data_IF_791376750395
#
_entry.id   IF_791376750395
#
_cell.length_a   1.000
_cell.length_b   1.000
_cell.length_c   1.000
_cell.angle_alpha   90.00
_cell.angle_beta   90.00
_cell.angle_gamma   90.00
#
_symmetry.space_group_name_H-M   'P 1'
#
loop_
_entity.id
_entity.type
_entity.pdbx_description
1 polymer ?
#
# COMPACT_ATOMS: atom_id res chain seq x y z
N UNK A 1 12.09 -31.56 -15.43
CA UNK A 1 11.52 -30.70 -14.84
C UNK A 1 10.84 -29.74 -15.78
N UNK A 2 9.86 -29.80 -15.03
CA UNK A 2 8.82 -28.84 -15.58
C UNK A 2 9.24 -27.44 -15.76
N UNK A 3 9.10 -26.86 -16.51
CA UNK A 3 9.62 -25.51 -16.98
C UNK A 3 8.34 -24.23 -16.09
N UNK A 4 8.83 -23.75 -15.15
CA UNK A 4 7.08 -23.42 -14.77
C UNK A 4 6.54 -22.21 -15.87
N UNK A 5 5.60 -22.45 -16.01
CA UNK A 5 5.12 -21.61 -16.82
C UNK A 5 4.70 -19.99 -17.09
N UNK A 6 5.44 -19.27 -17.68
CA UNK A 6 5.00 -18.09 -17.46
C UNK A 6 3.85 -17.82 -17.04
N UNK A 7 2.84 -18.44 -18.06
CA UNK A 7 1.43 -18.00 -17.71
C UNK A 7 0.63 -18.15 -16.63
N UNK A 8 1.56 -19.63 -15.89
CA UNK A 8 0.70 -20.11 -14.65
C UNK A 8 1.66 -19.29 -13.20
N UNK A 9 2.43 -18.34 -13.35
CA UNK A 9 3.23 -17.87 -12.66
C UNK A 9 2.49 -16.50 -13.08
N UNK A 10 2.20 -16.00 -13.84
CA UNK A 10 1.61 -14.69 -13.76
C UNK A 10 0.01 -14.66 -13.59
N UNK A 11 -0.43 -15.70 -13.07
CA UNK A 11 -1.67 -15.65 -13.07
C UNK A 11 -2.23 -16.34 -11.68
N UNK A 12 -0.92 -17.09 -10.88
CA UNK A 12 -0.78 -17.06 -9.67
C UNK A 12 -0.43 -15.76 -9.06
N UNK A 13 0.14 -14.60 -9.27
CA UNK A 13 0.63 -14.30 -8.54
C UNK A 13 0.82 -12.92 -8.62
N UNK A 14 0.06 -12.33 -9.35
CA UNK A 14 -0.25 -11.23 -9.86
C UNK A 14 -1.07 -10.85 -9.09
N UNK A 15 -1.94 -11.00 -8.54
CA UNK A 15 -3.12 -10.38 -7.35
C UNK A 15 -2.21 -10.06 -6.67
N UNK A 16 -1.31 -11.13 -6.03
CA UNK A 16 -0.59 -10.65 -4.72
C UNK A 16 0.50 -9.85 -4.64
N UNK A 17 1.09 -9.94 -5.52
CA UNK A 17 2.23 -8.89 -6.15
C UNK A 17 1.81 -7.51 -6.03
N UNK A 18 0.33 -7.22 -7.31
CA UNK A 18 -0.26 -6.26 -7.41
C UNK A 18 -0.42 -5.13 -6.19
N UNK A 19 -1.36 -6.01 -5.46
CA UNK A 19 -1.63 -5.63 -3.98
C UNK A 19 -0.75 -5.18 -2.88
N UNK A 20 0.27 -6.18 -3.58
CA UNK A 20 1.89 -5.27 -2.55
C UNK A 20 2.32 -4.42 -3.25
N UNK A 21 2.24 -4.36 -4.26
CA UNK A 21 3.02 -3.15 -5.06
C UNK A 21 2.32 -1.80 -4.55
N UNK A 22 0.82 -1.97 -4.80
CA UNK A 22 0.05 -0.73 -4.72
C UNK A 22 -0.12 -0.16 -2.91
N UNK A 23 0.03 -1.27 -2.00
CA UNK A 23 0.41 -0.71 -0.90
C UNK A 23 2.01 0.08 -0.52
N UNK A 24 2.72 -0.12 -1.76
CA UNK A 24 3.70 0.91 -1.51
C UNK A 24 3.84 1.59 -2.80
N UNK A 25 3.33 2.04 -3.67
CA UNK A 25 3.32 2.52 -4.28
C UNK A 25 2.47 3.86 -4.20
N UNK A 26 1.53 3.86 -3.79
CA UNK A 26 0.17 5.05 -3.31
C UNK A 26 -0.61 4.81 -4.59
N UNK A 27 -0.44 4.69 -5.95
CA UNK A 27 -1.02 4.78 -7.10
C UNK A 27 -1.12 3.70 -8.03
N UNK A 28 -2.23 3.89 -8.80
CA UNK A 28 -2.21 2.13 -9.42
C UNK A 28 -1.53 2.17 -10.62
N UNK A 29 -0.67 3.19 -11.03
CA UNK A 29 -0.30 3.29 -12.38
C UNK A 29 1.67 2.63 -11.95
N UNK A 30 1.94 3.44 -10.93
CA UNK A 30 3.29 3.02 -10.36
C UNK A 30 3.02 1.66 -9.71
N UNK A 31 1.98 1.30 -9.53
CA UNK A 31 1.80 -0.15 -8.83
C UNK A 31 1.82 -1.41 -10.30
N UNK A 32 1.39 -0.86 -11.55
CA UNK A 32 1.15 -1.59 -12.25
C UNK A 32 2.46 -1.69 -13.14
N UNK A 33 3.13 -0.44 -13.29
CA UNK A 33 4.38 -0.55 -13.38
C UNK A 33 5.35 -1.42 -12.71
N UNK A 34 5.68 -1.30 -11.47
CA UNK A 34 6.06 -2.00 -10.53
C UNK A 34 5.99 -3.25 -10.68
N UNK A 35 4.70 -3.84 -10.81
CA UNK A 35 4.20 -5.77 -11.19
C UNK A 35 4.67 -5.74 -12.59
N UNK A 36 4.36 -5.34 -13.57
CA UNK A 36 5.05 -5.43 -14.72
C UNK A 36 6.55 -5.49 -14.86
N UNK A 37 7.37 -4.88 -14.53
CA UNK A 37 8.63 -4.48 -13.96
C UNK A 37 9.07 -6.17 -13.63
N UNK A 38 8.35 -6.75 -12.01
CA UNK A 38 9.12 -7.82 -12.15
C UNK A 38 8.94 -8.82 -12.35
N UNK A 39 8.18 -9.20 -13.43
CA UNK A 39 7.37 -10.63 -14.16
C UNK A 39 8.70 -9.57 -15.66
N UNK A 40 8.83 -8.85 -16.47
CA UNK A 40 10.24 -8.77 -16.88
C UNK A 40 11.26 -9.15 -16.50
N UNK A 41 11.77 -8.72 -14.78
CA UNK A 41 12.91 -9.65 -14.57
C UNK A 41 12.88 -11.32 -14.44
N UNK A 42 11.66 -11.76 -13.93
CA UNK A 42 10.83 -13.26 -14.08
C UNK A 42 10.96 -13.86 -15.01
N UNK A 43 11.02 -13.51 -16.28
CA UNK A 43 10.69 -13.55 -18.07
C UNK A 43 12.45 -13.70 -17.96
N UNK A 44 13.22 -12.48 -17.81
CA UNK A 44 14.75 -12.96 -18.02
C UNK A 44 15.35 -13.70 -17.28
N UNK A 45 15.02 -13.88 -15.66
CA UNK A 45 16.23 -14.47 -14.91
C UNK A 45 15.37 -15.80 -14.08
N UNK A 46 13.84 -15.79 -14.22
CA UNK A 46 13.02 -16.71 -13.30
C UNK A 46 13.93 -18.57 -13.48
N UNK A 47 14.45 -18.75 -14.46
CA UNK A 47 14.94 -20.04 -14.99
C UNK A 47 16.13 -20.20 -14.15
N UNK A 48 16.68 -19.17 -13.56
CA UNK A 48 17.59 -19.65 -12.56
C UNK A 48 17.53 -20.38 -11.60
N UNK A 49 15.83 -19.76 -11.43
CA UNK A 49 15.83 -20.64 -9.79
C UNK A 49 15.37 -22.31 -10.09
N UNK A 50 16.19 -22.42 -9.04
CA UNK A 50 16.06 -24.24 -9.23
C UNK A 50 15.14 -24.73 -8.45
N UNK A 51 14.47 -23.95 -7.84
CA UNK A 51 13.44 -24.44 -6.37
C UNK A 51 12.47 -24.05 -6.88
N UNK A 52 11.54 -24.51 -7.62
CA UNK A 52 9.53 -23.80 -7.26
C UNK A 52 9.16 -23.45 -6.35
N UNK A 53 9.51 -24.12 -5.14
CA UNK A 53 8.59 -23.66 -3.95
C UNK A 53 9.61 -21.67 -3.26
N UNK A 54 10.63 -21.67 -4.01
CA UNK A 54 10.53 -20.10 -3.74
C UNK A 54 10.53 -19.30 -4.58
N UNK A 55 9.52 -19.11 -5.83
CA UNK A 55 9.49 -18.38 -6.82
C UNK A 55 8.21 -17.22 -5.83
N UNK A 56 7.58 -17.75 -5.02
CA UNK A 56 6.83 -16.35 -3.93
C UNK A 56 7.49 -15.53 -3.29
N UNK A 57 8.37 -16.12 -2.48
CA UNK A 57 9.59 -15.30 -2.09
C UNK A 57 10.41 -14.56 -2.77
N UNK A 58 10.79 -15.35 -3.96
CA UNK A 58 11.49 -14.51 -5.42
C UNK A 58 10.98 -13.58 -5.99
N UNK A 59 9.83 -13.47 -6.42
CA UNK A 59 9.13 -12.39 -6.93
C UNK A 59 8.70 -11.08 -5.88
N UNK A 60 8.06 -11.49 -4.50
CA UNK A 60 8.09 -10.30 -3.91
C UNK A 60 9.67 -9.70 -3.18
N UNK A 61 10.65 -10.53 -3.19
CA UNK A 61 12.04 -10.02 -3.46
C UNK A 61 12.56 -8.66 -4.38
N UNK A 62 12.00 -9.51 -5.33
CA UNK A 62 12.53 -8.37 -6.58
C UNK A 62 11.30 -7.44 -6.94
N UNK A 63 10.18 -7.71 -6.48
CA UNK A 63 9.02 -6.44 -6.68
C UNK A 63 9.59 -5.09 -5.73
N UNK A 64 10.21 -5.70 -4.20
CA UNK A 64 10.87 -5.04 -3.28
C UNK A 64 12.05 -3.98 -3.39
N UNK A 65 13.27 -5.01 -3.75
CA UNK A 65 14.26 -4.44 -4.69
C UNK A 65 14.13 -3.29 -5.38
N UNK A 66 12.96 -3.48 -6.75
CA UNK A 66 12.92 -2.42 -7.78
C UNK A 66 12.13 -0.99 -7.62
N UNK A 67 10.95 -1.11 -6.15
CA UNK A 67 10.48 -0.25 -5.80
C UNK A 67 11.40 0.66 -5.11
N UNK A 68 12.65 -0.02 -4.37
CA UNK A 68 13.39 0.79 -3.46
C UNK A 68 14.23 1.12 -4.35
N UNK A 69 14.18 0.64 -5.79
CA UNK A 69 15.66 0.85 -6.44
C UNK A 69 15.07 2.30 -7.36
N UNK A 70 13.45 2.63 -7.48
CA UNK A 70 12.78 3.39 -8.61
C UNK A 70 12.75 4.82 -7.10
N UNK A 71 12.71 4.90 -5.99
CA UNK A 71 12.61 5.40 -4.89
C UNK A 71 14.19 5.94 -5.34
N UNK A 72 15.05 5.72 -4.86
CA UNK A 72 16.53 5.95 -4.73
C UNK A 72 16.59 6.97 -6.50
N UNK A 73 15.52 6.85 -7.34
CA UNK A 73 15.93 7.08 -8.79
C UNK A 73 15.39 8.66 -8.56
N UNK A 74 13.94 8.64 -7.77
CA UNK A 74 13.52 9.68 -8.05
C UNK A 74 13.99 10.80 -7.03
N UNK A 75 14.80 10.03 -6.18
CA UNK A 75 15.46 11.19 -5.03
C UNK A 75 17.01 11.46 -5.43
N UNK A 76 17.71 10.76 -6.27
CA UNK A 76 18.28 11.63 -6.93
C UNK A 76 18.28 12.55 -8.36
N UNK A 77 17.00 12.40 -8.50
CA UNK A 77 16.13 13.08 -10.02
C UNK A 77 14.99 13.48 -9.34
N UNK A 78 14.69 14.59 -8.95
CA UNK A 78 13.42 14.86 -8.61
C UNK A 78 13.07 15.23 -9.77
N UNK A 79 11.47 14.34 -10.33
CA UNK A 79 10.92 14.78 -11.69
C UNK A 79 10.16 16.84 -11.40
N UNK A 80 10.53 16.84 -12.21
CA UNK A 80 10.26 18.12 -11.98
C UNK A 80 8.69 17.98 -12.23
N UNK A 81 7.55 18.22 -11.23
CA UNK A 81 6.27 18.22 -11.62
C UNK A 81 5.58 18.67 -12.74
N UNK A 82 5.40 17.80 -13.34
CA UNK A 82 4.50 18.11 -14.54
C UNK A 82 3.16 18.20 -13.47
N UNK A 83 2.45 18.84 -13.71
CA UNK A 83 0.88 18.95 -12.99
C UNK A 83 0.39 17.79 -13.22
N UNK A 84 -0.01 16.93 -11.93
CA UNK A 84 -1.38 15.96 -12.07
C UNK A 84 -2.55 16.39 -12.43
N UNK A 85 -2.25 15.98 -13.67
CA UNK A 85 -3.44 15.98 -14.85
C UNK A 85 -4.08 14.50 -13.83
N UNK A 86 -5.10 15.18 -12.65
CA UNK A 86 -6.18 13.98 -12.31
C UNK A 86 -6.54 12.85 -13.82
N UNK A 87 -6.32 11.83 -14.14
CA UNK A 87 -7.20 10.89 -15.02
C UNK A 87 -8.03 10.34 -13.86
N UNK A 88 -8.97 10.54 -13.35
CA UNK A 88 -9.85 10.14 -13.27
C UNK A 88 -10.53 9.02 -14.53
N UNK A 89 -9.46 7.91 -14.21
CA UNK A 89 -10.32 6.66 -15.32
C UNK A 89 -11.76 6.09 -14.52
N UNK A 90 -12.69 5.92 -14.82
CA UNK A 90 -13.74 5.50 -13.96
C UNK A 90 -13.35 3.95 -13.55
N UNK A 91 -12.87 3.61 -12.11
CA UNK A 91 -12.51 2.13 -11.87
C UNK A 91 -14.79 1.62 -11.73
N UNK A 92 -14.17 0.94 -12.49
CA UNK A 92 -15.15 0.05 -12.39
C UNK A 92 -15.65 -0.68 -11.14
N UNK A 93 -16.92 0.26 -10.51
CA UNK A 93 -17.06 -0.40 -9.29
C UNK A 93 -17.29 -1.21 -9.09
N UNK A 94 -16.93 -2.52 -8.35
CA UNK A 94 -17.54 -3.38 -7.73
C UNK A 94 -18.74 -3.70 -6.59
N UNK A 95 -19.79 -3.56 -7.10
CA UNK A 95 -20.74 -3.44 -6.29
C UNK A 95 -20.30 -4.47 -5.22
N UNK A 96 -20.29 -4.26 -4.25
CA UNK A 96 -19.74 -4.91 -3.04
C UNK A 96 -19.64 -4.33 -1.35
N UNK A 97 -20.49 -4.08 -0.84
CA UNK A 97 -20.00 -3.76 0.55
C UNK A 97 -18.67 -4.03 0.75
N UNK A 98 -17.93 -5.02 0.46
CA UNK A 98 -16.58 -5.77 1.00
C UNK A 98 -15.67 -4.95 0.14
N UNK A 99 -15.69 -3.77 -0.88
CA UNK A 99 -14.91 -2.96 -1.50
C UNK A 99 -14.76 -1.74 -0.49
N UNK A 100 -15.71 -1.29 -0.14
CA UNK A 100 -15.92 0.16 0.84
C UNK A 100 -15.09 -0.52 1.99
N UNK A 101 -14.65 -1.71 2.79
CA UNK A 101 -14.16 -1.87 3.61
C UNK A 101 -12.12 -2.29 3.14
N UNK A 102 -12.29 -2.79 1.90
CA UNK A 102 -10.96 -3.09 1.68
C UNK A 102 -10.32 -1.46 0.78
N UNK A 103 -11.14 -0.27 0.78
CA UNK A 103 -10.44 1.17 0.46
C UNK A 103 -10.11 1.65 2.00
N UNK A 104 -11.20 1.59 2.67
CA UNK A 104 -10.48 2.04 4.23
C UNK A 104 -9.34 1.42 4.81
N UNK A 105 -9.26 0.18 4.57
CA UNK A 105 -8.15 -0.99 4.97
C UNK A 105 -6.54 -0.44 4.35
N UNK A 106 -6.58 -0.50 2.92
CA UNK A 106 -6.03 0.47 1.72
C UNK A 106 -5.32 2.17 2.61
N UNK A 107 -6.67 3.35 2.69
CA UNK A 107 -6.33 4.14 3.24
C UNK A 107 -5.67 4.34 4.50
N UNK A 108 -6.00 3.62 5.68
CA UNK A 108 -5.68 3.44 7.10
C UNK A 108 -4.01 2.76 6.85
N UNK A 109 -3.51 2.18 5.37
CA UNK A 109 -2.34 0.87 5.27
C UNK A 109 -1.35 2.75 5.07
N UNK A 110 -1.78 3.37 3.58
CA UNK A 110 -1.25 4.42 3.35
C UNK A 110 -0.96 5.51 4.27
N UNK A 111 -1.67 5.57 5.38
CA UNK A 111 -1.28 6.53 6.16
C UNK A 111 -0.15 6.29 7.37
N UNK A 112 0.03 5.00 7.44
CA UNK A 112 1.40 4.09 8.18
C UNK A 112 2.45 3.91 7.40
N UNK A 113 3.73 4.88 7.70
CA UNK A 113 4.79 4.55 7.42
C UNK A 113 5.39 3.77 6.48
N UNK A 114 6.01 3.67 5.36
CA UNK A 114 6.26 3.12 4.71
C UNK A 114 7.00 1.53 5.38
N UNK A 115 8.37 1.74 6.12
CA UNK A 115 8.54 1.04 6.85
C UNK A 115 8.30 -0.43 7.69
N UNK A 116 7.03 0.59 8.09
CA UNK A 116 5.88 -0.13 8.91
C UNK A 116 5.13 -1.10 7.87
N UNK A 117 4.56 -0.18 7.20
CA UNK A 117 3.71 -0.74 5.90
C UNK A 117 3.89 -2.17 5.15
N UNK A 118 5.19 -2.56 4.53
CA UNK A 118 5.23 -3.31 3.97
C UNK A 118 5.89 -4.53 5.06
N UNK A 119 6.07 -4.55 6.17
CA UNK A 119 6.20 -5.61 7.13
C UNK A 119 4.68 -5.85 7.20
N UNK A 120 3.24 -5.29 7.65
CA UNK A 120 2.58 -5.44 8.13
C UNK A 120 1.22 -6.37 6.51
N UNK A 121 1.74 -5.51 5.46
CA UNK A 121 1.51 -5.96 3.98
C UNK A 121 1.55 -7.57 3.51
N UNK A 122 2.72 -7.78 4.10
CA UNK A 122 3.39 -9.46 3.97
C UNK A 122 3.19 -10.05 4.48
N UNK A 123 2.88 -9.48 6.29
CA UNK A 123 2.34 -10.62 7.15
C UNK A 123 0.98 -10.74 7.30
N UNK A 124 0.22 -9.56 6.88
CA UNK A 124 -1.25 -10.07 7.00
C UNK A 124 -2.19 -10.20 5.76
N UNK A 125 -1.44 -9.76 4.75
CA UNK A 125 -2.16 -9.96 3.56
C UNK A 125 -1.82 -10.89 2.53
N UNK A 126 -0.22 -10.98 2.53
CA UNK A 126 0.41 -12.31 1.96
C UNK A 126 0.87 -13.46 2.70
N UNK A 127 -0.03 -13.43 4.13
CA UNK A 127 0.41 -14.63 4.61
C UNK A 127 1.91 -15.26 4.75
N UNK A 128 2.96 -14.57 4.79
CA UNK A 128 4.60 -14.69 5.19
C UNK A 128 5.00 -15.08 6.30
N UNK A 129 5.73 -15.98 6.97
CA UNK A 129 5.97 -15.93 7.94
C UNK A 129 7.40 -14.87 7.99
N UNK A 130 8.12 -14.89 9.62
CA UNK A 130 8.71 -13.79 9.89
C UNK A 130 10.25 -13.98 8.98
N UNK A 131 10.55 -15.03 8.89
CA UNK A 131 11.94 -15.10 8.40
C UNK A 131 11.66 -15.03 7.13
N UNK A 132 10.59 -15.17 6.30
CA UNK A 132 10.08 -14.94 4.90
C UNK A 132 10.07 -13.39 4.93
N UNK A 133 9.49 -12.74 5.63
CA UNK A 133 9.89 -11.05 5.31
C UNK A 133 10.68 -10.40 5.92
N UNK A 134 11.75 -11.09 6.60
CA UNK A 134 12.93 -10.59 6.83
C UNK A 134 13.84 -11.11 5.42
N UNK A 135 13.40 -11.93 4.41
CA UNK A 135 14.47 -12.35 3.70
C UNK A 135 13.56 -11.32 2.15
N UNK A 136 12.45 -11.32 2.23
CA UNK A 136 12.11 -10.09 1.13
C UNK A 136 12.34 -8.90 1.37
N UNK A 137 12.56 -8.35 2.41
CA UNK A 137 12.86 -6.79 2.89
C UNK A 137 14.48 -7.11 3.23
N UNK A 138 15.16 -7.87 3.20
CA UNK A 138 16.24 -8.15 3.21
C UNK A 138 16.60 -6.93 4.60
N UNK A 139 16.04 -7.61 5.99
CA UNK A 139 16.58 -6.93 7.14
C UNK A 139 16.37 -8.52 8.41
N UNK A 140 17.17 -7.88 8.97
CA UNK A 140 17.26 -8.92 10.26
C UNK A 140 15.65 -8.92 11.08
N UNK A 141 15.52 -10.74 11.31
CA UNK A 141 14.21 -10.69 11.87
C UNK A 141 13.64 -10.32 13.34
N UNK A 142 14.36 -9.80 13.98
CA UNK A 142 14.46 -9.34 14.99
C UNK A 142 13.70 -7.83 14.84
N UNK A 143 14.35 -7.36 13.55
CA UNK A 143 13.81 -5.20 12.94
C UNK A 143 12.45 -6.00 12.41
N UNK A 144 11.77 -7.42 11.75
CA UNK A 144 10.82 -7.29 11.32
C UNK A 144 9.62 -7.30 12.35
N UNK A 145 10.12 -8.12 13.50
CA UNK A 145 9.35 -8.50 14.77
C UNK A 145 8.94 -6.71 15.60
N UNK A 146 9.57 -5.85 15.66
CA UNK A 146 9.76 -4.59 16.21
C UNK A 146 8.92 -3.95 15.24
N UNK A 147 9.32 -4.07 14.02
CA UNK A 147 8.45 -3.47 12.87
C UNK A 147 7.01 -3.71 12.76
N UNK A 148 6.55 -5.06 13.18
CA UNK A 148 5.39 -5.75 12.60
C UNK A 148 4.35 -5.07 14.25
N UNK A 149 4.99 -5.84 15.58
CA UNK A 149 4.84 -4.17 16.72
C UNK A 149 4.32 -3.15 16.80
N UNK A 150 4.96 -2.08 16.00
CA UNK A 150 5.16 -0.48 16.31
C UNK A 150 4.10 0.06 14.66
N UNK A 151 4.05 -1.07 13.58
CA UNK A 151 2.84 -1.21 12.49
C UNK A 151 1.71 -1.66 12.99
N UNK A 152 1.51 -2.22 13.77
CA UNK A 152 0.06 -2.85 14.26
C UNK A 152 -0.80 -1.36 15.28
N UNK A 153 0.35 -1.11 16.08
CA UNK A 153 -0.46 0.20 16.61
C UNK A 153 -0.60 1.19 16.26
N UNK A 154 0.40 1.82 14.51
CA UNK A 154 0.33 2.69 13.91
C UNK A 154 -1.00 2.60 12.98
N UNK A 155 -1.36 1.79 12.53
CA UNK A 155 -2.67 1.04 11.91
C UNK A 155 -3.89 1.36 12.33
N UNK A 156 -3.82 1.00 13.87
CA UNK A 156 -5.13 0.65 15.07
C UNK A 156 -5.19 2.30 14.98
N UNK A 157 -4.50 3.27 15.46
CA UNK A 157 -4.74 4.46 15.64
C UNK A 157 -4.66 5.57 14.39
N UNK A 158 -4.66 5.07 12.64
CA UNK A 158 -4.95 5.27 11.42
C UNK A 158 -6.28 5.07 11.76
N UNK A 159 -7.04 3.80 11.83
CA UNK A 159 -8.63 3.07 11.80
C UNK A 159 -9.04 3.95 12.80
N UNK A 160 -8.85 4.49 13.70
CA UNK A 160 -9.64 5.00 15.08
C UNK A 160 -9.67 6.49 14.46
N UNK A 161 -8.50 6.91 13.69
CA UNK A 161 -8.77 8.20 13.08
C UNK A 161 -9.85 8.60 12.04
N UNK A 162 -9.95 7.34 11.37
CA UNK A 162 -10.81 7.43 10.06
C UNK A 162 -12.44 7.34 10.50
N UNK A 163 -12.15 6.47 11.30
CA UNK A 163 -13.70 6.31 12.15
C UNK A 163 -14.04 7.34 12.97
N UNK A 164 -13.05 8.35 13.44
CA UNK A 164 -13.69 9.49 13.96
C UNK A 164 -14.78 10.60 13.37
N UNK A 165 -15.67 10.76 13.54
CA UNK A 165 -16.65 11.72 12.91
C UNK A 165 -15.67 12.88 12.63
N UNK A 166 -16.11 13.04 11.39
CA UNK A 166 -15.02 14.72 10.90
C UNK A 166 -15.98 15.70 11.82
N UNK A 167 -15.23 16.65 12.58
CA UNK A 167 -15.71 17.27 13.57
C UNK A 167 -15.64 18.81 12.16
N UNK A 168 -15.52 18.79 11.05
CA UNK A 168 -15.67 19.54 10.29
C UNK A 168 -17.13 19.93 10.14
N UNK A 169 -18.54 19.61 10.47
CA UNK A 169 -19.80 20.06 10.23
C UNK A 169 -20.31 20.71 11.62
N UNK A 170 -19.23 21.05 12.30
CA UNK A 170 -20.42 21.93 13.44
C UNK A 170 -20.32 23.42 12.76
N UNK A 171 -21.80 23.58 12.17
CA UNK A 171 -21.94 24.83 11.94
C UNK A 171 -22.58 25.49 12.98
N UNK A 172 -21.68 26.31 13.54
CA UNK A 172 -22.17 27.58 14.29
C UNK A 172 -23.02 28.42 14.16
N UNK A 173 -24.37 27.54 14.82
CA UNK A 173 -25.25 28.83 14.21
C UNK A 173 -24.85 30.36 15.17
N UNK A 174 -25.31 31.45 14.33
CA UNK A 174 -24.97 32.37 14.67
C UNK A 174 -26.09 32.53 16.33
N UNK A 175 -25.19 33.09 17.39
CA UNK A 175 -25.93 33.26 18.55
C UNK A 175 -27.31 34.52 18.21
N UNK A 176 -28.61 34.71 18.55
CA UNK A 176 -29.51 35.40 18.13
C UNK A 176 -28.51 36.92 19.31
N UNK A 177 -28.62 38.15 18.58
CA UNK A 177 -28.18 39.20 19.15
C UNK A 177 -29.62 39.77 19.94
N UNK A 178 -28.98 39.77 21.29
CA UNK A 178 -29.94 40.39 22.65
C UNK A 178 -30.06 41.87 22.19
N UNK A 179 -31.65 41.89 21.99
CA UNK A 179 -32.82 42.94 21.30
C UNK A 179 -32.28 43.83 22.67
N UNK A 180 -31.66 45.23 22.47
CA UNK A 180 -31.65 45.96 23.23
C UNK A 180 -33.04 46.68 23.83
N UNK A 181 -33.90 46.77 24.87
CA UNK A 181 -34.74 47.50 25.04
C UNK A 181 -34.08 48.76 25.08
N UNK A 182 -35.09 49.22 24.95
CA UNK A 182 -34.68 51.37 24.36
C UNK A 182 -36.24 51.30 25.79
N UNK A 183 -35.23 52.01 27.33
CA UNK A 183 -36.22 51.79 28.17
C UNK A 183 -36.39 54.08 27.78
N UNK A 184 -37.54 54.17 27.14
CA UNK A 184 -38.70 55.57 27.42
C UNK A 184 -38.64 55.51 28.86
N UNK A 185 -37.72 56.90 29.43
CA UNK A 185 -38.35 57.58 30.68
C UNK A 185 -37.63 59.21 30.66
#
# INVERSE_FOLDING_TARGET
MHSLDFEEIVDRFYPMLYRFALSLARNEADACDLTQQTFSVWASKGHLLRDGSKVKSWLFTTLYREFISNRRREMRWPKEELSEVENELPVASPESVDCLEAGQVMDALHSVDETFRAPLVLFYLEENSYEEIARILEIPIGTVMSRLSRGKQRLQQAFLRLQAPSDSNIIRMPMPKKRRERSHG
#
